data_IF_410609251620
#
_entry.id   IF_410609251620
#
_cell.length_a   1.000
_cell.length_b   1.000
_cell.length_c   1.000
_cell.angle_alpha   90.00
_cell.angle_beta   90.00
_cell.angle_gamma   90.00
#
_symmetry.space_group_name_H-M   'P 1'
#
loop_
_entity.id
_entity.type
_entity.pdbx_description
1 polymer ?
#
# COMPACT_ATOMS: atom_id res chain seq x y z
N UNK A 1 -36.24 20.54 25.28
CA UNK A 1 -36.08 19.04 23.88
C UNK A 1 -34.65 19.47 23.17
N UNK A 2 -33.96 18.84 23.98
CA UNK A 2 -32.17 18.68 23.15
C UNK A 2 -31.97 18.11 21.87
N UNK A 3 -31.90 18.86 20.74
CA UNK A 3 -31.65 18.30 19.56
C UNK A 3 -30.21 17.66 19.79
N UNK A 4 -29.71 15.97 20.16
CA UNK A 4 -28.83 15.37 19.54
C UNK A 4 -29.08 14.99 18.44
N UNK A 5 -28.12 15.75 17.63
CA UNK A 5 -27.54 15.64 16.34
C UNK A 5 -26.55 14.51 16.60
N UNK A 6 -26.63 13.37 16.36
CA UNK A 6 -26.04 11.95 15.74
C UNK A 6 -25.21 12.26 14.58
N UNK A 7 -24.01 13.19 14.65
CA UNK A 7 -23.30 12.68 14.00
C UNK A 7 -22.35 11.57 14.29
N UNK A 8 -21.80 10.38 14.21
CA UNK A 8 -21.36 9.38 14.32
C UNK A 8 -21.90 8.25 13.59
N UNK A 9 -21.88 8.03 12.23
CA UNK A 9 -21.62 6.80 11.23
C UNK A 9 -20.73 7.67 10.31
N UNK A 10 -19.52 6.92 10.03
CA UNK A 10 -19.10 7.12 8.81
C UNK A 10 -19.34 6.51 7.66
N UNK A 11 -20.47 7.58 6.51
CA UNK A 11 -20.98 7.11 5.73
C UNK A 11 -20.25 5.88 4.95
N UNK A 12 -20.74 4.65 4.82
CA UNK A 12 -19.53 3.86 3.84
C UNK A 12 -19.47 4.41 2.71
N UNK A 13 -18.07 4.64 2.26
CA UNK A 13 -17.62 5.35 1.25
C UNK A 13 -17.00 6.34 1.51
N UNK A 14 -16.71 6.95 2.55
CA UNK A 14 -15.77 7.90 2.85
C UNK A 14 -14.19 7.37 3.28
N UNK A 15 -13.88 5.84 3.74
CA UNK A 15 -12.85 5.41 4.04
C UNK A 15 -11.80 5.24 3.32
N UNK A 16 -12.10 5.48 2.17
CA UNK A 16 -10.73 5.31 0.70
C UNK A 16 -10.16 6.82 0.74
N UNK A 17 -11.22 7.22 0.93
CA UNK A 17 -10.85 9.21 0.89
C UNK A 17 -10.22 9.49 1.68
N UNK A 18 -10.77 9.57 2.82
CA UNK A 18 -9.97 9.32 4.13
C UNK A 18 -8.22 9.27 4.17
N UNK A 19 -8.44 8.04 3.93
CA UNK A 19 -6.93 6.80 3.77
C UNK A 19 -5.73 7.96 2.80
N UNK A 20 -6.98 8.38 1.94
CA UNK A 20 -6.54 9.26 0.83
C UNK A 20 -5.47 10.37 1.45
N UNK A 21 -6.53 11.00 1.80
CA UNK A 21 -6.02 12.10 2.33
C UNK A 21 -5.12 12.43 3.40
N UNK A 22 -5.41 11.55 4.20
CA UNK A 22 -3.59 11.07 5.48
C UNK A 22 -2.34 10.78 4.47
N UNK A 23 -2.85 10.03 3.15
CA UNK A 23 -1.66 9.51 2.56
C UNK A 23 -1.20 10.69 2.01
N UNK A 24 -1.21 11.68 1.26
CA UNK A 24 -1.75 12.91 0.70
C UNK A 24 -0.84 13.49 1.96
N UNK A 25 -1.32 14.23 2.72
CA UNK A 25 -0.40 14.96 3.71
C UNK A 25 1.12 14.07 4.33
N UNK A 26 0.92 12.91 4.38
CA UNK A 26 2.19 12.21 4.86
C UNK A 26 3.53 12.25 3.50
N UNK A 27 2.40 12.46 2.44
CA UNK A 27 3.29 12.85 1.03
C UNK A 27 3.85 13.60 0.50
N UNK A 28 3.64 14.46 1.48
CA UNK A 28 4.46 15.74 1.07
C UNK A 28 5.72 16.50 2.00
N UNK A 29 5.92 15.97 2.60
CA UNK A 29 7.28 15.78 3.25
C UNK A 29 8.64 15.31 2.58
N UNK A 30 7.62 13.81 1.97
CA UNK A 30 8.39 13.37 0.94
C UNK A 30 8.63 14.31 -0.56
N UNK A 31 7.89 14.54 -1.06
CA UNK A 31 7.73 15.52 -2.22
C UNK A 31 8.85 16.32 -2.04
N UNK A 32 9.08 17.29 -1.02
CA UNK A 32 10.26 18.24 -0.81
C UNK A 32 11.40 17.58 -0.83
N UNK A 33 11.67 16.85 0.29
CA UNK A 33 12.90 16.08 1.17
C UNK A 33 13.60 15.34 0.00
N UNK A 34 12.82 14.43 -1.12
CA UNK A 34 13.56 13.57 -1.79
C UNK A 34 14.03 14.26 -2.92
N UNK A 35 13.80 15.16 -3.51
CA UNK A 35 14.13 15.78 -4.83
C UNK A 35 15.47 16.65 -3.93
N UNK A 36 15.19 16.81 -2.58
CA UNK A 36 16.09 18.33 -2.53
C UNK A 36 17.56 17.49 -2.17
N UNK A 37 17.51 16.03 -1.94
CA UNK A 37 18.43 15.45 -1.43
C UNK A 37 19.68 15.22 -1.93
N UNK A 38 19.79 14.83 -2.98
CA UNK A 38 21.26 15.27 -3.77
C UNK A 38 21.66 16.49 -3.61
N UNK A 39 21.14 17.52 -3.60
CA UNK A 39 21.20 18.65 -3.40
C UNK A 39 21.82 18.77 -2.05
N UNK A 40 20.86 18.95 -0.89
CA UNK A 40 21.77 18.63 0.75
C UNK A 40 22.93 17.75 0.66
N UNK A 41 23.21 16.52 -0.35
CA UNK A 41 24.28 15.67 -0.04
C UNK A 41 25.82 16.04 -0.52
N UNK A 42 25.59 17.20 -1.57
CA UNK A 42 26.35 17.69 -2.42
C UNK A 42 27.00 19.03 -1.03
N UNK A 43 26.11 19.46 -0.12
CA UNK A 43 26.46 21.07 0.24
C UNK A 43 26.62 20.71 1.82
N UNK A 44 26.41 19.66 1.94
CA UNK A 44 26.30 19.36 3.93
C UNK A 44 27.28 18.28 4.11
N UNK A 45 27.75 18.69 5.42
CA UNK A 45 28.82 17.31 5.69
C UNK A 45 27.91 15.93 6.21
N UNK A 46 28.54 15.12 6.08
CA UNK A 46 27.95 13.72 6.42
C UNK A 46 27.03 13.78 7.95
N UNK A 47 27.64 14.58 9.49
CA UNK A 47 27.07 14.56 10.37
C UNK A 47 26.34 15.31 10.26
N UNK A 48 26.08 16.35 9.66
CA UNK A 48 24.75 17.34 9.61
C UNK A 48 23.47 16.29 8.58
N UNK A 49 23.79 15.76 7.89
CA UNK A 49 23.24 14.53 7.44
C UNK A 49 22.57 13.80 8.14
N UNK A 50 23.08 13.34 9.02
CA UNK A 50 22.71 12.31 9.78
C UNK A 50 22.18 13.36 11.06
N UNK A 51 22.28 14.18 11.54
CA UNK A 51 21.74 14.97 12.65
C UNK A 51 19.93 15.46 12.04
N UNK A 52 19.87 15.62 10.96
CA UNK A 52 18.82 16.22 9.90
C UNK A 52 18.41 14.96 10.18
N UNK A 53 18.38 13.55 9.71
CA UNK A 53 17.92 12.66 9.69
C UNK A 53 17.21 11.70 11.22
N UNK A 54 17.69 12.46 12.28
CA UNK A 54 17.53 11.81 14.07
C UNK A 54 16.59 12.98 14.50
N UNK A 55 15.96 13.85 13.31
CA UNK A 55 15.33 14.82 13.83
C UNK A 55 13.78 14.17 14.07
N UNK A 56 13.29 13.14 13.57
CA UNK A 56 12.03 12.39 13.92
C UNK A 56 11.91 11.40 14.93
N UNK A 57 13.38 11.29 15.90
CA UNK A 57 13.69 10.77 17.49
C UNK A 57 13.12 11.91 18.32
N UNK A 58 12.80 13.30 18.36
CA UNK A 58 12.57 14.04 19.11
C UNK A 58 11.26 14.29 19.01
N UNK A 59 10.37 13.71 17.87
CA UNK A 59 8.68 13.27 18.01
C UNK A 59 8.19 12.08 19.18
N UNK A 60 9.18 11.04 19.74
CA UNK A 60 8.65 10.26 20.65
C UNK A 60 8.70 10.39 22.04
N UNK A 61 8.72 11.75 22.69
CA UNK A 61 8.02 12.22 23.40
C UNK A 61 6.76 12.17 23.53
N UNK A 62 6.31 12.84 22.28
CA UNK A 62 4.87 13.41 22.21
C UNK A 62 4.12 12.14 21.61
N UNK A 63 4.39 10.87 21.55
CA UNK A 63 4.07 9.75 20.91
C UNK A 63 2.58 9.23 21.62
N UNK A 64 2.75 9.25 23.14
CA UNK A 64 2.25 8.89 24.08
C UNK A 64 1.11 9.61 24.44
N UNK A 65 1.42 10.94 24.62
CA UNK A 65 -0.09 12.02 24.56
C UNK A 65 -0.60 11.94 23.40
N UNK A 66 0.15 12.06 22.43
CA UNK A 66 -0.76 11.90 21.07
C UNK A 66 -1.79 10.40 20.77
N UNK A 67 -1.43 9.07 21.38
CA UNK A 67 -1.76 7.84 21.95
C UNK A 67 -3.17 8.21 22.46
N UNK A 68 -3.09 8.56 23.90
CA UNK A 68 -4.18 9.17 25.18
C UNK A 68 -5.27 9.75 24.32
N UNK A 69 -4.91 11.19 23.84
CA UNK A 69 -5.56 11.69 22.84
C UNK A 69 -6.77 11.24 21.43
N UNK A 70 -5.90 10.00 20.89
CA UNK A 70 -6.59 9.42 20.16
C UNK A 70 -7.88 8.36 20.71
N UNK A 71 -7.20 7.94 21.74
CA UNK A 71 -7.57 6.49 22.33
C UNK A 71 -8.91 7.62 22.84
N UNK A 72 -9.01 8.94 23.93
CA UNK A 72 -9.92 9.40 24.30
C UNK A 72 -10.92 9.95 22.93
N UNK A 73 -10.60 10.10 21.83
CA UNK A 73 -11.60 10.39 20.90
C UNK A 73 -12.07 8.98 19.82
N UNK A 74 -11.52 7.53 20.62
CA UNK A 74 -12.22 6.52 19.78
C UNK A 74 -12.91 5.23 20.24
N UNK A 75 -13.17 5.67 21.86
CA UNK A 75 -13.65 5.00 22.84
C UNK A 75 -15.29 5.30 22.63
N UNK A 76 -15.78 4.64 21.33
CA UNK A 76 -17.30 4.37 21.20
C UNK A 76 -17.15 2.86 21.21
N UNK A 77 -17.28 2.02 21.62
CA UNK A 77 -17.08 0.58 20.86
C UNK A 77 -18.19 0.02 20.85
N UNK A 78 -18.02 -0.25 19.11
CA UNK A 78 -19.26 -0.53 18.59
C UNK A 78 -19.50 -2.07 18.65
N UNK A 79 -20.72 -2.58 19.13
CA UNK A 79 -20.70 -3.87 19.55
C UNK A 79 -20.30 -4.76 18.76
N UNK A 80 -20.09 -4.74 17.19
CA UNK A 80 -19.55 -5.45 16.47
C UNK A 80 -17.52 -5.76 16.63
N UNK A 81 -17.51 -4.99 17.49
CA UNK A 81 -15.89 -4.81 17.85
C UNK A 81 -15.48 -5.92 19.15
N UNK A 82 -16.89 -6.91 19.72
CA UNK A 82 -17.20 -7.72 20.31
C UNK A 82 -16.35 -9.32 19.45
N UNK A 83 -16.12 -9.35 18.19
CA UNK A 83 -15.03 -10.17 17.24
C UNK A 83 -13.99 -10.74 18.41
N UNK A 84 -13.31 -11.95 18.61
CA UNK A 84 -12.14 -12.33 19.08
C UNK A 84 -11.55 -12.02 17.79
N UNK A 85 -10.36 -11.43 18.29
CA UNK A 85 -8.94 -11.16 16.87
C UNK A 85 -8.95 -12.30 16.47
N UNK A 86 -8.61 -12.43 14.77
CA UNK A 86 -8.13 -13.78 14.69
C UNK A 86 -6.91 -13.93 14.71
N UNK A 87 -6.03 -15.44 14.36
CA UNK A 87 -4.93 -15.71 14.86
C UNK A 87 -4.01 -14.55 13.52
N UNK A 88 -2.40 -13.81 14.09
CA UNK A 88 -1.67 -13.67 12.98
C UNK A 88 -1.99 -14.26 11.68
N UNK A 89 -1.38 -15.27 11.80
CA UNK A 89 -1.05 -16.41 10.69
C UNK A 89 -2.36 -16.41 9.67
N UNK A 90 -4.12 -16.04 10.44
CA UNK A 90 -4.66 -16.05 9.43
C UNK A 90 -5.12 -14.63 9.11
N UNK A 91 -4.88 -14.06 9.69
CA UNK A 91 -5.11 -12.32 9.44
C UNK A 91 -3.70 -12.04 7.93
N UNK A 92 -2.61 -12.61 7.95
CA UNK A 92 -1.69 -12.82 6.61
C UNK A 92 -2.07 -13.43 5.57
N UNK A 93 -2.84 -14.96 5.97
CA UNK A 93 -2.73 -15.46 4.81
C UNK A 93 -3.79 -14.60 4.07
N UNK A 94 -5.08 -14.05 5.11
CA UNK A 94 -5.95 -13.37 4.44
C UNK A 94 -5.15 -12.71 3.44
N UNK A 95 -4.49 -11.12 4.02
CA UNK A 95 -3.73 -10.00 2.90
C UNK A 95 -2.67 -10.21 1.90
N UNK A 96 -2.38 -11.80 2.09
CA UNK A 96 -0.68 -12.10 1.22
C UNK A 96 -0.64 -11.26 -0.10
N UNK A 97 -2.13 -11.34 -0.82
CA UNK A 97 -1.87 -10.91 -2.05
C UNK A 97 -1.44 -9.41 -1.98
N UNK A 98 -2.33 -8.49 -1.16
CA UNK A 98 -2.30 -7.33 -1.28
C UNK A 98 -0.89 -6.37 -1.15
N UNK A 99 0.10 -7.39 0.30
CA UNK A 99 1.17 -7.27 0.77
C UNK A 99 2.29 -7.95 -0.10
N UNK A 100 1.74 -8.91 -1.00
CA UNK A 100 2.92 -9.22 -2.16
C UNK A 100 2.79 -8.08 -3.10
N UNK A 101 2.10 -7.54 -3.82
CA UNK A 101 1.80 -6.47 -4.60
C UNK A 101 2.30 -5.27 -4.16
N UNK A 102 1.96 -5.23 -2.86
CA UNK A 102 2.46 -3.59 -2.06
C UNK A 102 4.42 -3.87 -2.22
N UNK A 103 4.37 -4.94 -1.52
CA UNK A 103 6.05 -5.09 -1.38
C UNK A 103 6.97 -5.27 -2.90
N UNK A 104 6.32 -5.61 -4.11
CA UNK A 104 6.96 -5.40 -5.10
C UNK A 104 6.53 -4.21 -6.13
N UNK A 105 5.73 -3.31 -5.88
CA UNK A 105 5.50 -1.70 -6.05
C UNK A 105 6.75 -1.05 -4.80
N UNK A 106 7.01 -1.40 -4.29
CA UNK A 106 7.57 -0.54 -2.91
C UNK A 106 9.28 -1.03 -3.42
N UNK A 107 9.48 -1.97 -4.10
CA UNK A 107 10.56 -2.23 -4.40
C UNK A 107 11.00 -1.77 -5.59
N UNK A 108 10.70 -1.36 -6.55
CA UNK A 108 10.60 -0.43 -7.19
C UNK A 108 10.41 1.36 -6.97
N UNK A 109 9.59 1.51 -5.90
CA UNK A 109 9.73 2.46 -5.59
C UNK A 109 11.11 3.16 -4.75
N UNK A 110 11.46 2.04 -4.06
CA UNK A 110 13.13 1.95 -3.15
C UNK A 110 13.71 1.98 -4.38
N UNK A 111 14.54 1.34 -5.58
CA UNK A 111 14.83 1.36 -6.11
C UNK A 111 15.36 2.55 -7.03
N UNK A 112 14.33 3.48 -6.63
CA UNK A 112 14.52 4.78 -8.23
C UNK A 112 14.38 5.37 -6.76
N UNK A 113 14.30 5.64 -5.59
CA UNK A 113 14.40 6.71 -5.06
C UNK A 113 15.76 6.80 -3.97
N UNK A 114 16.28 5.55 -4.02
CA UNK A 114 17.73 5.00 -3.53
C UNK A 114 19.07 5.24 -5.00
N UNK A 115 18.53 5.12 -6.43
CA UNK A 115 19.25 5.22 -7.43
C UNK A 115 19.01 6.05 -8.57
N UNK A 116 18.23 7.03 -8.38
CA UNK A 116 17.81 7.76 -9.26
C UNK A 116 18.85 8.65 -9.53
N UNK A 117 20.01 9.27 -8.80
CA UNK A 117 21.16 10.49 -8.69
C UNK A 117 21.66 9.57 -9.61
N UNK A 118 22.26 8.03 -9.35
CA UNK A 118 23.30 7.53 -10.00
C UNK A 118 23.01 7.39 -11.53
N UNK A 119 21.44 7.18 -12.13
CA UNK A 119 20.97 6.68 -13.60
C UNK A 119 20.64 7.97 -13.96
N UNK A 120 20.29 8.90 -13.73
CA UNK A 120 20.04 9.71 -13.92
C UNK A 120 21.65 10.77 -15.24
N UNK A 121 22.06 10.60 -14.48
CA UNK A 121 23.51 11.29 -15.26
C UNK A 121 23.55 12.83 -15.39
N UNK A 122 22.79 13.15 -14.90
CA UNK A 122 22.69 14.95 -14.75
C UNK A 122 21.93 15.48 -13.33
N UNK A 123 22.22 16.29 -12.32
CA UNK A 123 22.15 15.99 -11.13
C UNK A 123 20.44 16.97 -11.36
N UNK A 124 20.28 17.87 -12.32
CA UNK A 124 19.02 19.06 -12.06
C UNK A 124 17.80 17.99 -13.04
N UNK A 125 18.15 16.77 -13.75
CA UNK A 125 17.54 15.64 -13.92
C UNK A 125 16.59 14.51 -13.14
N UNK A 126 17.88 14.44 -12.08
CA UNK A 126 17.76 13.46 -10.96
C UNK A 126 16.77 14.25 -10.10
N UNK A 127 16.95 15.58 -9.48
CA UNK A 127 16.09 16.60 -9.06
C UNK A 127 14.42 16.54 -9.64
N UNK A 128 14.36 16.64 -10.71
CA UNK A 128 13.25 16.67 -11.70
C UNK A 128 12.04 15.42 -11.70
N UNK A 129 13.36 14.26 -11.74
CA UNK A 129 12.75 12.96 -11.75
C UNK A 129 12.38 12.63 -10.19
N UNK A 130 12.97 12.65 -9.33
CA UNK A 130 12.50 12.65 -8.17
C UNK A 130 11.23 13.30 -8.22
N UNK A 131 11.15 14.53 -7.85
CA UNK A 131 9.44 15.52 -7.69
C UNK A 131 8.79 15.04 -8.53
N UNK A 132 8.91 14.54 -10.01
CA UNK A 132 7.80 14.00 -10.52
C UNK A 132 7.16 12.51 -10.27
N UNK A 133 8.12 11.55 -9.74
CA UNK A 133 7.79 10.54 -9.51
C UNK A 133 7.13 10.70 -7.67
N UNK A 134 7.17 11.36 -7.16
CA UNK A 134 7.22 11.66 -5.60
C UNK A 134 5.46 12.67 -5.88
N UNK A 135 5.78 13.54 -6.14
CA UNK A 135 4.91 14.08 -6.87
C UNK A 135 3.15 13.44 -7.65
N UNK A 136 3.84 12.93 -8.42
CA UNK A 136 2.73 11.87 -9.22
C UNK A 136 2.48 10.59 -7.86
N UNK A 137 3.30 10.23 -7.40
CA UNK A 137 2.82 9.15 -5.98
C UNK A 137 1.80 9.99 -5.37
N UNK A 138 1.75 11.16 -4.50
CA UNK A 138 1.26 11.77 -4.03
C UNK A 138 -0.28 12.22 -4.86
N UNK A 139 -0.27 12.87 -5.38
CA UNK A 139 -1.70 12.83 -6.21
C UNK A 139 -2.55 11.10 -6.42
N UNK A 140 -1.82 10.31 -6.81
CA UNK A 140 -2.36 8.93 -7.16
C UNK A 140 -2.89 8.37 -5.72
N UNK A 141 -2.02 8.23 -4.67
CA UNK A 141 -2.10 8.41 -3.25
C UNK A 141 -3.90 9.06 -3.12
N UNK A 142 -4.11 10.05 -3.80
CA UNK A 142 -5.54 10.61 -3.14
C UNK A 142 -6.29 10.06 -3.98
N UNK A 143 -6.01 10.22 -5.40
CA UNK A 143 -6.81 10.01 -6.59
C UNK A 143 -7.63 8.12 -6.08
N UNK A 144 -6.38 7.41 -6.18
CA UNK A 144 -6.84 5.74 -6.01
C UNK A 144 -7.59 5.73 -4.71
N UNK A 145 -7.02 6.28 -3.49
CA UNK A 145 -8.23 6.58 -2.00
C UNK A 145 -9.83 6.77 -2.87
N UNK A 146 -9.36 8.02 -3.43
CA UNK A 146 -11.55 7.88 -4.03
C UNK A 146 -11.57 6.94 -4.42
N UNK A 147 -11.14 6.17 -5.14
CA UNK A 147 -11.61 5.36 -6.02
C UNK A 147 -11.98 3.91 -5.52
N UNK A 148 -11.13 3.89 -4.63
CA UNK A 148 -10.95 2.47 -3.86
C UNK A 148 -12.40 1.99 -3.32
N UNK A 149 -13.34 3.50 -2.98
CA UNK A 149 -14.59 3.83 -2.00
C UNK A 149 -15.56 3.13 -3.19
N UNK A 150 -14.83 3.29 -4.54
CA UNK A 150 -16.22 3.54 -6.37
C UNK A 150 -16.06 2.17 -7.08
N UNK A 151 -15.05 1.77 -6.45
CA UNK A 151 -14.50 0.68 -7.67
C UNK A 151 -13.91 -0.44 -6.81
N UNK A 152 -13.72 -1.77 -7.73
CA UNK A 152 -13.35 -2.90 -7.07
C UNK A 152 -12.38 -2.79 -6.63
N UNK A 153 -11.28 -3.05 -5.96
CA UNK A 153 -10.08 -2.85 -5.80
C UNK A 153 -8.94 -4.04 -6.93
N UNK A 154 -9.74 -5.13 -7.39
CA UNK A 154 -8.92 -5.36 -8.19
C UNK A 154 -8.75 -5.07 -9.59
N UNK A 155 -9.58 -4.66 -10.28
CA UNK A 155 -9.43 -3.80 -11.62
C UNK A 155 -8.25 -3.12 -11.74
N UNK A 156 -8.35 -2.08 -10.59
CA UNK A 156 -7.47 -1.00 -10.14
C UNK A 156 -6.33 -1.23 -10.11
N UNK A 157 -6.16 -2.64 -9.50
CA UNK A 157 -4.58 -2.89 -8.98
C UNK A 157 -4.19 -3.68 -10.61
N UNK A 158 -4.38 -4.17 -11.39
CA UNK A 158 -4.71 -4.69 -12.61
C UNK A 158 -3.91 -3.94 -13.28
N UNK A 159 -4.71 -2.54 -13.29
CA UNK A 159 -4.37 -1.01 -14.21
C UNK A 159 -3.19 -0.93 -13.37
N UNK A 160 -2.72 -0.60 -12.49
CA UNK A 160 -1.65 0.34 -11.95
C UNK A 160 -0.33 -0.96 -11.71
N UNK A 161 -0.62 -2.10 -11.68
CA UNK A 161 0.67 -2.75 -12.33
C UNK A 161 1.23 -3.06 -13.53
N UNK A 162 -0.32 -2.70 -14.41
CA UNK A 162 0.41 -2.68 -16.09
C UNK A 162 1.42 -1.18 -15.92
N UNK A 163 0.44 0.09 -15.22
CA UNK A 163 1.21 1.39 -15.17
C UNK A 163 2.82 1.77 -14.96
N UNK A 164 2.88 0.41 -13.74
CA UNK A 164 4.23 0.21 -13.32
C UNK A 164 5.51 -0.71 -13.98
N UNK A 165 4.76 -1.58 -14.95
CA UNK A 165 5.30 -2.28 -15.73
C UNK A 165 5.47 -1.23 -17.14
N UNK A 166 5.09 -1.09 -17.20
CA UNK A 166 5.26 0.24 -18.63
C UNK A 166 6.06 1.66 -18.11
N UNK A 167 5.91 2.18 -17.12
CA UNK A 167 7.22 3.23 -16.46
C UNK A 167 8.34 2.66 -15.90
N UNK A 168 8.78 0.91 -15.56
CA UNK A 168 9.71 0.51 -15.16
C UNK A 168 10.61 0.32 -16.49
N UNK A 169 9.60 -0.26 -17.68
CA UNK A 169 10.16 -0.79 -19.00
C UNK A 169 10.59 0.63 -19.77
N UNK A 170 9.99 2.02 -19.53
CA UNK A 170 10.35 2.95 -19.88
C UNK A 170 11.86 3.55 -19.41
N UNK A 171 11.75 3.24 -18.02
CA UNK A 171 13.06 3.72 -17.21
C UNK A 171 14.55 2.65 -17.96
N UNK A 172 13.94 1.50 -18.02
CA UNK A 172 14.91 0.32 -18.28
C UNK A 172 15.59 1.28 -19.63
N UNK A 173 14.66 1.45 -20.53
CA UNK A 173 15.12 1.80 -22.10
C UNK A 173 15.90 2.93 -21.56
N UNK A 174 15.52 4.08 -21.32
CA UNK A 174 16.10 5.45 -21.03
C UNK A 174 17.49 5.10 -20.51
N UNK A 175 17.75 4.30 -19.80
CA UNK A 175 19.12 4.82 -19.12
C UNK A 175 20.12 3.26 -19.33
N UNK A 176 19.74 2.54 -20.66
CA UNK A 176 20.43 2.08 -21.24
C UNK A 176 22.02 2.62 -21.88
N UNK A 177 21.98 3.84 -22.56
CA UNK A 177 22.72 4.44 -23.19
C UNK A 177 23.83 5.07 -22.49
N UNK A 178 23.36 4.85 -21.01
CA UNK A 178 24.22 6.28 -19.94
C UNK A 178 23.83 7.65 -19.79
N UNK A 179 23.48 7.97 -20.88
CA UNK A 179 22.93 9.58 -21.06
C UNK A 179 21.48 9.19 -21.55
N UNK A 180 20.55 9.39 -20.14
CA UNK A 180 18.95 9.46 -20.28
C UNK A 180 18.54 10.34 -21.42
N UNK A 181 17.87 9.94 -22.64
CA UNK A 181 16.46 11.32 -22.97
C UNK A 181 15.99 12.22 -21.87
N UNK A 182 15.95 13.37 -22.15
CA UNK A 182 15.06 14.69 -21.33
C UNK A 182 14.01 14.01 -21.28
N UNK A 183 13.55 13.33 -22.28
CA UNK A 183 11.43 13.01 -22.11
C UNK A 183 11.44 11.67 -21.62
N UNK A 184 12.44 10.69 -22.05
CA UNK A 184 12.54 9.12 -21.52
C UNK A 184 12.47 8.86 -20.10
N UNK A 185 13.42 9.33 -19.38
CA UNK A 185 13.22 9.39 -17.53
C UNK A 185 12.12 9.89 -17.25
N UNK A 186 12.32 10.46 -16.77
CA UNK A 186 10.92 11.40 -16.93
C UNK A 186 9.51 11.02 -16.99
N UNK A 187 8.97 10.27 -17.98
CA UNK A 187 8.07 9.66 -18.29
C UNK A 187 7.39 8.33 -17.70
N UNK A 188 9.44 7.52 -17.46
CA UNK A 188 8.79 5.83 -17.07
C UNK A 188 8.50 6.84 -15.58
N UNK A 189 9.02 7.57 -14.93
CA UNK A 189 8.90 7.84 -13.49
C UNK A 189 7.64 8.39 -12.85
N UNK A 190 7.09 9.20 -14.11
CA UNK A 190 5.61 9.56 -13.67
C UNK A 190 4.82 8.75 -13.75
N UNK A 191 4.91 7.51 -14.63
CA UNK A 191 4.06 6.40 -14.49
C UNK A 191 4.41 5.44 -13.82
N UNK A 192 5.97 5.18 -12.86
CA UNK A 192 5.78 4.04 -11.93
C UNK A 192 5.67 5.35 -10.46
N UNK A 193 5.65 6.31 -10.52
CA UNK A 193 4.98 6.94 -9.41
C UNK A 193 3.68 7.16 -9.37
N UNK A 194 3.03 7.24 -10.45
CA UNK A 194 1.45 7.01 -10.35
C UNK A 194 0.77 5.74 -10.01
N UNK A 195 1.32 4.28 -10.22
CA UNK A 195 1.11 3.26 -9.97
C UNK A 195 1.63 3.04 -8.53
N UNK A 196 2.62 3.37 -8.28
CA UNK A 196 3.40 3.20 -6.60
C UNK A 196 2.42 4.26 -5.27
N UNK A 197 1.68 4.78 -6.29
CA UNK A 197 1.23 5.74 -4.88
C UNK A 197 -0.25 5.31 -4.81
N UNK A 198 -0.68 4.86 -6.01
CA UNK A 198 -2.04 3.77 -6.25
C UNK A 198 -1.85 2.80 -5.31
N UNK A 199 -1.25 1.74 -5.67
CA UNK A 199 -1.33 0.57 -5.29
C UNK A 199 -0.99 0.51 -3.64
N UNK A 200 -0.30 1.85 -2.62
CA UNK A 200 -0.33 1.71 -2.01
C UNK A 200 -1.81 2.29 -1.14
N UNK A 201 -2.45 3.03 -1.49
CA UNK A 201 -3.67 3.67 -1.12
C UNK A 201 -4.69 2.30 -1.51
N UNK A 202 -4.79 1.52 -2.42
CA UNK A 202 -5.53 0.59 -2.84
C UNK A 202 -5.21 -0.62 -2.15
N UNK A 203 -4.07 -1.20 -1.73
CA UNK A 203 -3.54 -2.19 -0.66
C UNK A 203 -3.88 -2.45 0.68
N UNK A 204 -3.62 -0.50 0.92
CA UNK A 204 -4.51 -0.95 2.58
C UNK A 204 -5.89 -0.66 2.50
N UNK A 205 -6.45 -0.46 1.50
CA UNK A 205 -8.08 -0.47 1.70
C UNK A 205 -8.11 -1.63 1.58
N UNK A 206 -7.60 -2.49 0.51
CA UNK A 206 -8.55 -4.08 0.33
C UNK A 206 -7.57 -4.82 1.58
N UNK A 207 -6.26 -4.74 2.31
CA UNK A 207 -5.72 -5.79 2.97
C UNK A 207 -6.77 -5.55 4.52
N UNK A 208 -7.13 -3.82 5.09
CA UNK A 208 -8.08 -4.06 6.17
C UNK A 208 -9.47 -4.40 5.36
N UNK A 209 -10.20 -4.48 4.23
CA UNK A 209 -11.22 -4.97 3.82
C UNK A 209 -11.45 -7.05 4.57
N UNK A 210 -10.25 -7.21 3.63
CA UNK A 210 -9.94 -8.72 3.68
C UNK A 210 -9.68 -9.01 4.99
N UNK A 211 -9.19 -8.64 5.86
CA UNK A 211 -8.50 -9.22 7.42
C UNK A 211 -9.97 -8.90 8.41
N UNK A 212 -10.76 -7.85 8.35
CA UNK A 212 -11.76 -7.75 9.56
C UNK A 212 -11.61 -6.49 10.09
N UNK A 213 -12.86 -6.15 10.52
CA UNK A 213 -12.44 -4.85 11.53
C UNK A 213 -11.89 -4.95 13.18
N UNK A 214 -11.98 -5.62 13.54
CA UNK A 214 -11.18 -6.49 14.55
C UNK A 214 -9.73 -6.81 14.40
N UNK A 215 -9.46 -6.84 13.41
CA UNK A 215 -7.79 -7.11 13.03
C UNK A 215 -7.12 -5.96 12.41
N UNK A 216 -7.64 -4.80 12.57
CA UNK A 216 -7.45 -3.57 11.50
C UNK A 216 -5.72 -3.14 12.76
N UNK A 217 -5.03 -3.47 13.66
CA UNK A 217 -3.96 -2.98 14.05
C UNK A 217 -3.16 -3.70 13.39
N UNK A 218 -3.09 -5.85 13.53
CA UNK A 218 -2.37 -6.41 12.90
C UNK A 218 -2.13 -6.22 11.57
N UNK A 219 -2.97 -5.71 10.58
CA UNK A 219 -3.41 -5.40 9.47
C UNK A 219 -2.14 -4.47 9.03
N UNK A 220 -2.48 -3.17 9.69
CA UNK A 220 -2.08 -1.90 9.52
C UNK A 220 -0.24 -2.24 9.63
N UNK A 221 0.16 -3.30 10.96
CA UNK A 221 1.31 -3.41 11.28
C UNK A 221 2.06 -4.02 9.88
N UNK A 222 1.42 -5.42 9.61
CA UNK A 222 1.95 -6.21 8.46
C UNK A 222 1.92 -5.36 6.79
N UNK A 223 1.21 -4.30 6.77
CA UNK A 223 1.10 -3.72 5.96
C UNK A 223 2.54 -3.06 5.69
N UNK A 224 2.34 -1.88 6.76
CA UNK A 224 4.16 -1.02 6.81
C UNK A 224 5.25 -2.01 6.98
N UNK A 225 5.50 -3.09 7.31
CA UNK A 225 6.63 -3.71 7.22
C UNK A 225 6.63 -4.43 5.81
N UNK A 226 5.72 -4.67 4.92
CA UNK A 226 5.94 -4.80 3.61
C UNK A 226 6.10 -3.90 2.88
N UNK A 227 5.77 -2.65 2.80
CA UNK A 227 6.09 -1.40 2.47
C UNK A 227 7.54 -0.63 2.76
N UNK A 228 8.20 -0.93 3.73
CA UNK A 228 9.88 -0.97 3.94
C UNK A 228 10.33 -2.32 3.53
N UNK A 229 10.15 -3.20 3.98
CA UNK A 229 10.35 -4.41 3.52
C UNK A 229 10.91 -4.55 1.86
N UNK A 230 9.60 -3.98 1.26
CA UNK A 230 9.83 -3.87 -0.15
C UNK A 230 10.85 -2.65 -0.80
N UNK A 231 10.50 -1.52 0.18
CA UNK A 231 11.45 -0.53 -0.34
C UNK A 231 13.48 -0.77 -0.16
N UNK A 232 13.18 -1.90 1.04
CA UNK A 232 14.64 -2.00 1.05
C UNK A 232 15.25 -3.12 0.43
N UNK A 233 14.13 -3.90 -0.14
CA UNK A 233 14.85 -5.22 -0.73
C UNK A 233 15.04 -4.90 -2.55
N UNK A 234 14.08 -3.91 -2.77
CA UNK A 234 14.28 -3.32 -4.29
C UNK A 234 15.60 -2.30 -4.27
N UNK A 235 15.94 -1.47 -3.19
CA UNK A 235 17.18 -0.79 -3.32
C UNK A 235 18.56 -1.58 -2.75
N UNK A 236 18.57 -2.88 -2.33
CA UNK A 236 19.49 -4.25 -2.35
C UNK A 236 19.54 -4.75 -3.61
N UNK A 237 18.25 -5.21 -3.73
CA UNK A 237 18.55 -6.03 -5.17
C UNK A 237 18.67 -4.92 -6.68
N UNK A 238 18.44 -3.65 -6.65
CA UNK A 238 19.11 -3.04 -7.73
C UNK A 238 20.29 -2.66 -7.59
N UNK A 239 20.50 -2.65 -6.37
CA UNK A 239 22.45 -2.34 -6.30
C UNK A 239 23.06 -3.25 -6.43
N UNK A 240 22.39 -4.36 -6.53
CA UNK A 240 23.18 -6.08 -6.76
C UNK A 240 23.17 -5.79 -8.17
N UNK A 241 22.15 -6.19 -8.77
CA UNK A 241 22.27 -5.63 -10.06
C UNK A 241 23.08 -4.74 -11.40
N UNK A 242 23.38 -3.54 -10.52
CA UNK A 242 23.41 -2.51 -10.85
C UNK A 242 25.18 -2.89 -11.50
N UNK A 243 25.65 -3.40 -9.91
CA UNK A 243 27.15 -3.87 -9.29
C UNK A 243 27.09 -5.01 -10.44
N UNK A 244 26.63 -6.21 -10.81
CA UNK A 244 26.82 -7.30 -11.69
C UNK A 244 26.61 -7.25 -12.85
N UNK A 245 25.93 -6.41 -12.99
CA UNK A 245 25.33 -6.17 -14.73
C UNK A 245 24.67 -4.95 -15.00
N UNK A 246 23.32 -4.39 -14.98
CA UNK A 246 23.49 -2.95 -15.30
C UNK A 246 22.17 -2.62 -14.79
N UNK A 247 21.75 -0.75 -14.39
CA UNK A 247 20.85 -1.03 -13.72
C UNK A 247 19.41 -1.13 -14.88
N UNK A 248 19.68 -1.00 -16.44
CA UNK A 248 18.79 -1.23 -17.13
C UNK A 248 18.36 -3.05 -17.18
N UNK A 249 19.03 -3.44 -16.79
CA UNK A 249 19.00 -4.93 -16.71
C UNK A 249 17.79 -5.43 -15.38
N UNK A 250 18.32 -4.29 -14.02
CA UNK A 250 17.13 -4.52 -12.82
C UNK A 250 16.03 -4.33 -13.26
N UNK A 251 15.86 -2.55 -13.73
CA UNK A 251 14.42 -2.39 -13.80
C UNK A 251 13.96 -3.34 -14.70
N UNK A 252 14.30 -3.84 -15.87
CA UNK A 252 13.52 -4.76 -16.97
C UNK A 252 13.71 -6.22 -16.16
N UNK A 253 13.90 -6.37 -14.78
CA UNK A 253 13.65 -7.73 -14.16
C UNK A 253 12.42 -7.37 -13.16
N UNK A 254 12.55 -5.92 -12.65
CA UNK A 254 11.16 -5.47 -11.51
C UNK A 254 10.32 -5.10 -12.82
N UNK A 255 10.41 -4.66 -14.16
CA UNK A 255 9.08 -4.55 -14.95
C UNK A 255 8.45 -6.00 -15.06
N UNK A 256 9.38 -6.88 -15.33
CA UNK A 256 9.01 -8.56 -15.69
C UNK A 256 8.04 -8.98 -14.33
N UNK A 257 8.50 -8.74 -13.53
CA UNK A 257 7.94 -9.48 -12.18
C UNK A 257 6.81 -8.55 -11.87
N UNK A 258 6.34 -7.22 -12.40
CA UNK A 258 4.93 -6.47 -12.09
C UNK A 258 4.28 -6.89 -13.17
N UNK A 259 4.86 -7.39 -14.45
CA UNK A 259 3.56 -8.10 -15.54
C UNK A 259 3.05 -9.31 -15.33
N UNK A 260 4.38 -10.04 -14.28
CA UNK A 260 3.63 -11.27 -13.69
C UNK A 260 3.06 -11.23 -12.65
N UNK A 261 2.59 -10.41 -11.74
CA UNK A 261 2.08 -9.91 -10.86
C UNK A 261 0.75 -9.17 -11.36
N UNK A 262 0.90 -8.76 -12.25
CA UNK A 262 -0.58 -8.24 -13.24
C UNK A 262 -1.33 -9.88 -13.56
N UNK A 263 -0.43 -10.42 -14.24
CA UNK A 263 -1.27 -11.91 -13.99
C UNK A 263 -1.21 -12.62 -13.54
N UNK A 264 -1.05 -12.66 -12.43
CA UNK A 264 -1.28 -13.54 -11.15
C UNK A 264 -2.59 -12.43 -10.20
N UNK A 265 -3.08 -11.63 -10.45
CA UNK A 265 -3.86 -10.58 -10.16
C UNK A 265 -4.99 -10.45 -10.89
N UNK A 266 -5.01 -11.45 -12.26
CA UNK A 266 -6.41 -11.42 -13.16
C UNK A 266 -6.58 -13.04 -12.67
N UNK A 267 -5.65 -13.63 -12.35
CA UNK A 267 -5.84 -15.31 -12.80
C UNK A 267 -6.37 -15.94 -10.98
N UNK A 268 -5.97 -15.32 -9.83
CA UNK A 268 -6.59 -15.52 -8.65
C UNK A 268 -7.68 -15.36 -8.42
N UNK A 269 -8.57 -15.03 -9.20
CA UNK A 269 -9.84 -14.28 -9.10
C UNK A 269 -11.31 -15.00 -9.50
N UNK A 270 -10.92 -15.64 -10.78
CA UNK A 270 -11.86 -17.14 -11.27
C UNK A 270 -11.56 -18.20 -10.40
N UNK A 271 -11.28 -18.25 -8.56
CA UNK A 271 -11.38 -19.25 -7.51
C UNK A 271 -12.83 -18.83 -7.25
N UNK A 272 -14.12 -19.65 -7.80
CA UNK A 272 -15.22 -19.46 -6.96
C UNK A 272 -15.26 -19.56 -5.49
N UNK A 273 -15.39 -18.35 -4.90
CA UNK A 273 -15.82 -18.13 -3.34
C UNK A 273 -16.85 -19.35 -3.04
N UNK A 274 -16.52 -20.83 -2.32
CA UNK A 274 -17.17 -21.69 -1.62
C UNK A 274 -18.20 -20.76 -0.79
N UNK A 275 -19.46 -20.21 -1.09
CA UNK A 275 -19.88 -19.78 -0.25
C UNK A 275 -20.13 -21.03 0.87
N UNK A 276 -20.03 -20.93 2.48
CA UNK A 276 -20.15 -21.80 2.81
C UNK A 276 -21.81 -21.63 2.86
N UNK A 277 -22.34 -23.51 2.68
CA UNK A 277 -23.82 -24.00 2.08
C UNK A 277 -24.35 -23.40 3.81
N UNK A 278 -25.04 -22.60 4.04
CA UNK A 278 -25.85 -22.50 4.82
C UNK A 278 -26.78 -23.80 4.87
N UNK A 279 -26.27 -24.80 5.86
CA UNK A 279 -27.10 -25.42 6.42
C UNK A 279 -28.69 -25.22 6.76
N UNK A 280 -29.62 -25.53 5.51
CA UNK A 280 -31.01 -25.30 5.92
C UNK A 280 -31.04 -26.32 6.73
N UNK A 281 -31.11 -25.92 8.31
CA UNK A 281 -31.78 -27.17 9.15
C UNK A 281 -33.47 -26.46 8.88
N UNK A 282 -33.66 -27.73 7.86
CA UNK A 282 -35.26 -27.71 7.37
C UNK A 282 -36.12 -27.79 8.66
N UNK A 283 -37.06 -26.83 8.99
CA UNK A 283 -37.61 -26.60 10.10
C UNK A 283 -39.04 -28.22 9.84
N UNK A 284 -38.78 -28.95 9.16
CA UNK A 284 -39.73 -29.99 9.34
C UNK A 284 -39.63 -31.59 9.81
N UNK A 285 -38.19 -31.45 10.14
CA UNK A 285 -37.68 -32.57 10.94
C UNK A 285 -38.03 -32.20 12.45
N UNK A 286 -37.98 -31.23 13.32
CA UNK A 286 -38.73 -30.89 14.36
C UNK A 286 -39.54 -31.36 14.56
N UNK A 287 -40.93 -31.54 14.00
CA UNK A 287 -42.05 -31.50 14.41
C UNK A 287 -42.59 -33.66 14.49
N UNK A 288 -41.71 -34.35 13.69
CA UNK A 288 -41.91 -35.48 13.77
C UNK A 288 -41.55 -36.35 14.93
N UNK A 289 -40.42 -35.48 16.10
CA UNK A 289 -39.85 -35.96 17.04
C UNK A 289 -40.75 -35.78 18.41
N UNK A 290 -41.27 -34.84 18.66
CA UNK A 290 -42.60 -34.61 19.77
C UNK A 290 -43.59 -35.90 19.48
N UNK A 291 -44.27 -35.77 18.97
CA UNK A 291 -45.06 -36.77 18.70
C UNK A 291 -45.00 -38.23 19.25
N UNK A 292 -43.63 -38.89 18.70
CA UNK A 292 -43.05 -40.19 18.77
C UNK A 292 -42.88 -40.78 20.76
N UNK A 293 -42.39 -39.26 21.28
CA UNK A 293 -42.39 -39.14 22.80
C UNK A 293 -43.59 -39.36 23.13
N UNK A 294 -44.79 -38.72 22.99
CA UNK A 294 -45.80 -38.69 24.06
C UNK A 294 -46.82 -40.43 24.15
N UNK A 295 -45.91 -41.31 23.09
CA UNK A 295 -47.23 -42.60 23.07
C UNK A 295 -46.21 -43.45 23.87
N UNK A 296 -45.30 -43.49 24.41
CA UNK A 296 -44.15 -44.35 24.92
C UNK A 296 -44.20 -44.44 27.12
N UNK A 297 -45.30 -43.50 27.28
CA UNK A 297 -45.25 -43.36 28.80
C UNK A 297 -46.57 -43.66 29.56
N UNK A 298 -47.63 -44.62 29.24
CA UNK A 298 -48.36 -44.93 29.77
C UNK A 298 -48.31 -46.65 30.11
#
# INVERSE_FOLDING_TARGET
>A
MRLHRRSDARSPGRQGAAIGLYGLALALPQMVLTPAAPALAATLTLPVIIACGALPVLALPFTRGLGRAVDARTMTPSPEQAAAAAPTTTVLRRILLPLGTLLLVTSAGGAVLTFTPQFAGRPALAVTALFLFTATAAGARWVCGVLADRFAPRPLTCILLITACAGLALIAVAVRSGQPPLAGLPAGLVLLGAAYGGVQSITLVQALADAGAENRQTTSVAWNIGYDSGTGLGSLLLGLAAQVATFSTGFTALSAAMALAAAVVVTAGNRPRNKPTASTTDPADSADRDTHQSLSGQ
#
